data_IF_049637584517
#
_entry.id   IF_049637584517
#
_cell.length_a   1.000
_cell.length_b   1.000
_cell.length_c   1.000
_cell.angle_alpha   90.00
_cell.angle_beta   90.00
_cell.angle_gamma   90.00
#
_symmetry.space_group_name_H-M   'P 1'
#
loop_
_entity.id
_entity.type
_entity.pdbx_description
1 polymer ?
#
# COMPACT_ATOMS: atom_id res chain seq x y z
N UNK A 1 -9.37 -22.67 19.08
CA UNK A 1 -10.08 -21.09 19.34
C UNK A 1 -10.77 -20.45 18.49
N UNK A 2 -11.60 -20.49 19.78
CA UNK A 2 -13.30 -19.41 19.03
C UNK A 2 -12.76 -17.86 19.12
N UNK A 3 -13.07 -16.94 18.42
CA UNK A 3 -13.29 -15.63 18.30
C UNK A 3 -14.33 -14.81 17.64
N UNK A 4 -14.97 -14.01 17.84
CA UNK A 4 -15.42 -12.94 17.79
C UNK A 4 -14.65 -11.69 16.82
N UNK A 5 -15.57 -11.28 15.61
CA UNK A 5 -15.46 -10.04 14.83
C UNK A 5 -15.66 -8.72 15.90
N UNK A 6 -14.94 -8.03 17.02
CA UNK A 6 -15.47 -6.56 17.29
C UNK A 6 -15.70 -5.60 16.60
N UNK A 7 -14.19 -5.64 16.06
CA UNK A 7 -14.08 -4.37 14.77
C UNK A 7 -13.77 -4.89 13.22
N UNK A 8 -14.52 -4.68 12.42
CA UNK A 8 -14.40 -4.96 11.10
C UNK A 8 -13.25 -4.39 10.52
N UNK A 9 -13.01 -2.85 10.54
CA UNK A 9 -11.97 -1.68 10.86
C UNK A 9 -10.65 -2.41 11.05
N UNK A 10 -10.95 -3.32 11.52
CA UNK A 10 -9.41 -4.12 11.98
C UNK A 10 -9.06 -4.88 11.20
N UNK A 11 -9.93 -5.53 9.99
CA UNK A 11 -9.64 -6.38 9.16
C UNK A 11 -8.39 -5.89 7.67
N UNK A 12 -7.83 -6.82 7.53
CA UNK A 12 -6.65 -6.95 6.88
C UNK A 12 -6.91 -7.56 5.10
N UNK A 13 -8.10 -6.62 4.75
CA UNK A 13 -8.68 -7.49 3.67
C UNK A 13 -7.98 -7.77 2.35
N UNK A 14 -6.31 -7.26 2.81
CA UNK A 14 -5.48 -7.76 0.82
C UNK A 14 -4.53 -8.51 1.26
N UNK A 15 -4.23 -9.30 2.87
CA UNK A 15 -3.47 -10.23 2.91
C UNK A 15 -3.15 -10.91 1.86
N UNK A 16 -1.80 -11.84 1.81
CA UNK A 16 -1.71 -12.58 0.74
C UNK A 16 -1.53 -14.33 1.57
N UNK A 17 -2.80 -14.51 2.56
CA UNK A 17 -2.09 -15.72 3.68
C UNK A 17 -3.15 -16.71 2.47
N UNK A 18 -2.44 -17.93 2.66
CA UNK A 18 -3.05 -18.94 2.06
C UNK A 18 -3.25 -19.80 3.10
N UNK A 19 -4.76 -20.39 2.80
CA UNK A 19 -4.96 -21.18 4.00
C UNK A 19 -6.26 -22.60 3.40
N UNK A 20 -5.70 -24.06 3.27
CA UNK A 20 -6.49 -24.71 2.69
C UNK A 20 -6.72 -24.56 1.62
N UNK A 21 -6.11 -24.17 0.46
CA UNK A 21 -6.28 -23.62 -1.11
C UNK A 21 -7.01 -22.46 -1.70
N UNK A 22 -7.10 -21.23 -0.16
CA UNK A 22 -8.07 -20.22 -0.56
C UNK A 22 -6.64 -19.13 0.34
N UNK A 23 -7.34 -17.91 -0.50
CA UNK A 23 -6.84 -16.71 0.05
C UNK A 23 -7.49 -16.37 0.94
N UNK A 24 -7.03 -15.89 2.12
CA UNK A 24 -7.62 -14.97 2.94
C UNK A 24 -7.79 -13.50 2.83
N UNK A 25 -8.26 -13.02 1.71
CA UNK A 25 -8.37 -11.53 1.30
C UNK A 25 -9.80 -11.22 0.12
N UNK A 26 -10.01 -10.31 0.11
CA UNK A 26 -11.63 -9.39 -0.44
C UNK A 26 -11.84 -10.28 -1.74
N UNK A 27 -10.76 -10.51 -2.55
CA UNK A 27 -10.56 -11.18 -3.85
C UNK A 27 -11.27 -12.03 -3.38
N UNK A 28 -11.20 -13.11 -2.89
CA UNK A 28 -11.74 -14.22 -2.54
C UNK A 28 -13.30 -14.05 -2.17
N UNK A 29 -13.07 -13.31 -1.10
CA UNK A 29 -14.80 -12.65 -0.52
C UNK A 29 -15.30 -12.72 -1.74
N UNK A 30 -15.29 -11.29 -2.67
CA UNK A 30 -16.18 -10.75 -3.42
C UNK A 30 -16.62 -12.36 -4.44
N UNK A 31 -16.02 -13.34 -4.48
CA UNK A 31 -16.76 -14.15 -5.03
C UNK A 31 -17.68 -14.91 -4.69
N UNK A 32 -17.87 -14.98 -3.42
CA UNK A 32 -18.81 -15.09 -1.96
C UNK A 32 -19.80 -14.38 -2.23
N UNK A 33 -19.34 -13.36 -2.73
CA UNK A 33 -19.84 -11.96 -1.97
C UNK A 33 -20.29 -11.97 -0.43
N UNK A 34 -18.91 -11.71 -0.16
CA UNK A 34 -19.06 -11.63 1.54
C UNK A 34 -18.21 -10.39 1.72
N UNK A 35 -18.30 -10.24 3.00
CA UNK A 35 -17.36 -8.82 3.45
C UNK A 35 -17.52 -9.33 4.88
N UNK A 36 -16.40 -9.08 5.90
CA UNK A 36 -16.42 -9.31 7.86
C UNK A 36 -17.46 -8.52 7.56
N UNK A 37 -18.29 -8.57 9.43
CA UNK A 37 -18.88 -8.23 10.06
C UNK A 37 -19.07 -8.02 11.20
N UNK A 38 -18.98 -6.84 12.13
CA UNK A 38 -19.12 -7.19 13.55
C UNK A 38 -19.68 -8.30 13.93
N UNK A 39 -19.63 -8.75 15.53
CA UNK A 39 -20.52 -10.15 15.60
C UNK A 39 -20.40 -11.37 14.86
N UNK A 40 -19.36 -11.39 13.34
CA UNK A 40 -19.52 -12.85 12.79
C UNK A 40 -18.44 -13.48 13.83
N UNK A 41 -18.50 -14.53 13.99
CA UNK A 41 -17.77 -15.33 14.59
C UNK A 41 -17.17 -16.39 13.75
N UNK A 42 -15.88 -16.88 14.18
CA UNK A 42 -15.03 -18.22 13.19
C UNK A 42 -13.83 -18.98 14.17
N UNK A 43 -13.23 -19.93 13.86
CA UNK A 43 -11.97 -20.32 14.48
C UNK A 43 -10.85 -19.80 13.80
N UNK A 44 -9.94 -19.68 15.23
CA UNK A 44 -8.70 -19.17 14.56
C UNK A 44 -8.24 -20.28 13.94
N UNK A 45 -7.36 -20.68 12.80
CA UNK A 45 -6.72 -21.38 12.01
C UNK A 45 -5.13 -21.16 11.62
N UNK A 46 -4.87 -20.00 11.66
CA UNK A 46 -3.36 -19.41 12.03
C UNK A 46 -2.82 -18.04 12.33
N UNK A 47 -1.47 -17.95 13.00
CA UNK A 47 -1.42 -16.98 13.19
C UNK A 47 -0.16 -16.60 12.58
N UNK A 48 -0.25 -15.14 12.08
CA UNK A 48 0.76 -14.74 11.87
C UNK A 48 1.94 -13.09 12.40
N UNK A 49 2.98 -12.89 12.05
CA UNK A 49 3.62 -11.83 13.33
C UNK A 49 2.37 -10.75 13.15
N UNK A 50 1.57 -10.63 11.85
CA UNK A 50 0.65 -9.07 11.98
C UNK A 50 -0.78 -9.55 12.08
N UNK A 51 -1.24 -10.91 11.75
CA UNK A 51 -2.40 -11.40 11.78
C UNK A 51 -3.13 -12.44 12.58
N UNK A 52 -4.20 -12.61 12.82
CA UNK A 52 -4.99 -13.47 13.40
C UNK A 52 -5.68 -13.99 12.21
N UNK A 53 -5.53 -15.30 11.59
CA UNK A 53 -6.73 -15.60 10.11
C UNK A 53 -7.47 -16.77 10.55
N UNK A 54 -8.74 -16.25 10.82
CA UNK A 54 -10.01 -16.30 11.42
C UNK A 54 -11.00 -17.34 9.93
N UNK A 55 -10.98 -18.40 10.20
CA UNK A 55 -12.28 -19.08 9.71
C UNK A 55 -13.17 -18.80 9.56
N UNK A 56 -14.46 -17.92 9.69
CA UNK A 56 -15.85 -18.11 9.44
C UNK A 56 -16.73 -18.69 8.72
N UNK A 57 -16.46 -19.42 7.60
CA UNK A 57 -16.62 -20.33 7.26
C UNK A 57 -15.79 -21.79 6.35
N UNK A 58 -16.64 -22.19 5.83
CA UNK A 58 -15.45 -22.98 4.65
C UNK A 58 -15.29 -22.36 3.13
N UNK A 59 -14.21 -22.08 3.11
CA UNK A 59 -13.66 -21.32 1.72
C UNK A 59 -13.20 -20.00 2.32
N UNK A 60 -14.13 -19.26 3.58
CA UNK A 60 -13.61 -17.82 3.82
C UNK A 60 -13.00 -17.67 5.06
N UNK A 61 -11.87 -17.49 4.73
CA UNK A 61 -10.51 -16.81 6.18
C UNK A 61 -10.45 -15.82 5.87
N UNK A 62 -10.38 -14.76 7.55
CA UNK A 62 -10.76 -13.51 7.96
C UNK A 62 -9.47 -12.91 8.55
N UNK A 63 -8.24 -12.51 7.68
CA UNK A 63 -7.13 -12.02 8.22
C UNK A 63 -7.52 -10.57 9.43
N UNK A 64 -7.21 -10.63 11.05
CA UNK A 64 -7.82 -9.52 11.46
C UNK A 64 -6.62 -9.18 12.55
N UNK A 65 -6.28 -8.08 12.76
CA UNK A 65 -5.31 -7.83 14.19
C UNK A 65 -5.95 -8.43 15.48
N UNK A 66 -5.04 -8.25 16.51
CA UNK A 66 -5.47 -8.45 18.03
C UNK A 66 -6.98 -7.89 18.37
N UNK A 67 -6.47 -6.46 17.62
CA UNK A 67 -7.89 -5.45 18.83
C UNK A 67 -9.02 -6.02 17.60
N UNK A 68 -9.20 -6.44 16.44
CA UNK A 68 -10.70 -6.92 16.21
C UNK A 68 -11.09 -7.88 16.34
N UNK A 69 -10.61 -8.83 17.50
CA UNK A 69 -11.09 -10.03 17.43
C UNK A 69 -10.97 -10.24 19.40
N UNK A 70 -12.27 -11.10 19.46
CA UNK A 70 -12.28 -11.11 21.36
C UNK A 70 -12.67 -12.95 21.25
N UNK A 71 -11.82 -13.42 22.33
CA UNK A 71 -11.38 -15.03 22.59
C UNK A 71 -13.11 -15.05 22.81
N UNK A 72 -13.79 -16.05 22.37
CA UNK A 72 -14.85 -16.82 22.79
C UNK A 72 -15.41 -18.38 23.29
N UNK A 73 -16.29 -18.33 23.95
CA UNK A 73 -16.38 -19.48 24.28
C UNK A 73 -17.19 -20.78 23.05
N UNK A 74 -16.77 -21.94 22.99
CA UNK A 74 -17.72 -23.00 21.76
C UNK A 74 -19.05 -22.34 22.19
N UNK A 75 -19.70 -22.41 23.10
CA UNK A 75 -21.21 -22.13 23.41
C UNK A 75 -21.57 -20.94 22.32
N UNK A 76 -20.81 -19.78 22.61
CA UNK A 76 -21.02 -18.53 22.20
C UNK A 76 -21.05 -18.60 20.57
N UNK A 77 -19.69 -19.68 20.52
CA UNK A 77 -19.41 -19.46 18.73
C UNK A 77 -20.41 -20.51 18.11
N UNK A 78 -20.95 -21.70 18.92
CA UNK A 78 -22.31 -22.46 18.43
C UNK A 78 -23.38 -21.44 17.98
N UNK A 79 -24.00 -20.81 18.84
CA UNK A 79 -25.01 -19.46 18.91
C UNK A 79 -24.50 -18.89 18.04
N UNK A 80 -23.44 -18.24 17.67
CA UNK A 80 -22.66 -17.31 16.41
C UNK A 80 -23.11 -18.03 15.15
N UNK A 81 -22.96 -18.76 14.41
CA UNK A 81 -22.36 -19.60 13.60
C UNK A 81 -23.45 -19.13 12.54
N UNK A 82 -24.80 -19.07 12.90
CA UNK A 82 -26.37 -19.01 12.30
C UNK A 82 -25.80 -17.26 11.67
N UNK A 83 -24.96 -16.41 12.44
CA UNK A 83 -25.14 -15.00 11.85
C UNK A 83 -23.95 -14.58 10.80
N UNK A 84 -23.23 -15.75 10.71
CA UNK A 84 -22.36 -15.69 9.64
C UNK A 84 -22.82 -15.60 8.34
N UNK A 85 -23.29 -14.17 7.66
CA UNK A 85 -24.37 -14.29 6.44
C UNK A 85 -23.15 -13.96 5.10
N UNK A 86 -23.09 -14.26 4.24
CA UNK A 86 -22.72 -13.85 3.15
C UNK A 86 -23.79 -12.85 2.54
N UNK A 87 -24.09 -11.53 2.46
CA UNK A 87 -24.85 -10.61 2.64
C UNK A 87 -23.66 -9.25 2.15
N UNK A 88 -22.81 -9.54 1.49
CA UNK A 88 -21.81 -8.64 0.61
C UNK A 88 -21.33 -7.16 1.58
N UNK A 89 -20.49 -6.54 1.02
CA UNK A 89 -20.58 -5.18 1.92
C UNK A 89 -22.27 -4.13 1.95
N UNK A 90 -22.31 -3.39 2.86
CA UNK A 90 -23.48 -3.06 3.47
C UNK A 90 -23.64 -2.20 2.36
N UNK A 91 -24.73 -1.42 1.61
CA UNK A 91 -24.96 0.17 0.78
C UNK A 91 -24.32 1.14 2.03
N UNK A 92 -24.66 1.42 2.94
CA UNK A 92 -23.50 2.34 4.01
C UNK A 92 -22.41 2.27 3.83
N UNK A 93 -21.67 1.15 4.35
CA UNK A 93 -20.33 0.75 3.80
C UNK A 93 -19.64 1.52 2.95
N UNK A 94 -20.09 0.47 1.53
CA UNK A 94 -20.18 0.94 0.21
C UNK A 94 -20.57 2.87 0.17
N UNK A 95 -21.36 3.41 0.66
CA UNK A 95 -21.31 4.88 0.06
C UNK A 95 -20.10 5.51 1.34
N UNK A 96 -19.72 4.80 2.26
CA UNK A 96 -18.47 5.42 3.17
C UNK A 96 -17.36 5.24 2.41
N UNK A 97 -16.93 4.33 1.76
CA UNK A 97 -15.77 3.61 1.05
C UNK A 97 -15.82 4.52 -0.52
N UNK A 98 -17.08 4.63 -1.24
CA UNK A 98 -17.21 5.46 -2.50
C UNK A 98 -17.30 7.06 -2.21
N UNK A 99 -17.60 7.39 -0.85
CA UNK A 99 -17.44 9.00 -0.19
C UNK A 99 -16.49 9.61 0.12
N UNK A 100 -16.11 8.85 0.56
CA UNK A 100 -14.23 8.78 1.05
C UNK A 100 -13.49 9.13 -0.24
N UNK A 101 -13.66 8.20 -1.45
CA UNK A 101 -13.25 8.55 -2.87
C UNK A 101 -13.28 9.80 -3.28
N UNK A 102 -14.74 10.14 -3.57
CA UNK A 102 -15.31 11.11 -3.98
C UNK A 102 -15.57 12.37 -3.14
N UNK A 103 -15.28 13.04 -1.68
CA UNK A 103 -14.53 13.85 -0.88
C UNK A 103 -13.28 13.73 -1.42
N UNK A 104 -12.61 13.05 -1.49
CA UNK A 104 -10.99 13.33 -1.71
C UNK A 104 -10.61 14.02 -2.76
N UNK A 105 -11.48 13.62 -3.97
CA UNK A 105 -11.31 14.49 -5.19
C UNK A 105 -12.31 16.01 -4.99
N UNK A 106 -13.17 16.21 -4.18
CA UNK A 106 -13.38 17.56 -4.19
C UNK A 106 -12.89 18.23 -3.08
N UNK A 107 -12.44 18.19 -2.14
CA UNK A 107 -11.69 19.09 -1.12
C UNK A 107 -10.13 19.20 -1.42
N UNK A 108 -9.53 19.75 -1.97
CA UNK A 108 -8.44 19.65 -2.39
C UNK A 108 -7.42 19.35 -1.22
N UNK A 109 -6.53 18.50 -1.29
CA UNK A 109 -4.75 17.80 -0.89
C UNK A 109 -4.79 18.26 0.58
N UNK A 110 -5.50 19.09 1.58
CA UNK A 110 -4.92 19.60 3.10
C UNK A 110 -5.21 18.44 4.30
N UNK A 111 -6.17 17.20 4.00
CA UNK A 111 -6.48 16.79 5.47
C UNK A 111 -5.65 15.16 5.15
N UNK A 112 -5.26 14.55 4.63
CA UNK A 112 -4.94 13.75 3.97
C UNK A 112 -2.90 13.75 4.10
N UNK A 113 -2.53 13.53 4.83
CA UNK A 113 -0.66 13.46 4.33
C UNK A 113 -0.15 12.24 5.25
N UNK A 114 0.72 11.66 4.94
CA UNK A 114 1.40 10.42 5.55
C UNK A 114 1.97 11.19 6.40
N UNK A 115 2.57 10.01 7.12
CA UNK A 115 3.87 10.34 8.32
C UNK A 115 4.92 11.45 7.39
N UNK A 116 5.52 12.14 8.16
CA UNK A 116 6.48 13.19 6.77
C UNK A 116 8.14 11.97 6.97
N UNK A 117 8.03 11.30 5.62
CA UNK A 117 8.78 10.35 5.47
C UNK A 117 10.24 11.34 4.94
N UNK A 118 10.49 12.16 4.79
CA UNK A 118 11.24 13.02 3.95
C UNK A 118 13.26 12.98 4.44
N UNK A 119 13.02 12.65 5.89
CA UNK A 119 14.66 12.20 6.47
C UNK A 119 14.88 10.87 5.93
N UNK A 120 14.06 9.49 6.12
CA UNK A 120 14.20 9.23 5.37
C UNK A 120 14.68 8.40 3.67
N UNK A 121 13.60 9.53 2.88
CA UNK A 121 14.24 9.59 2.01
C UNK A 121 15.28 10.33 1.53
N UNK A 122 15.73 11.22 2.32
CA UNK A 122 17.24 11.43 2.47
C UNK A 122 18.23 10.95 1.87
N UNK A 123 18.71 9.93 2.87
CA UNK A 123 19.44 9.11 2.97
C UNK A 123 19.69 8.42 2.14
N UNK A 124 18.40 7.24 1.01
CA UNK A 124 18.39 6.55 0.32
C UNK A 124 18.18 8.00 -1.28
N UNK A 125 17.86 8.92 -1.48
CA UNK A 125 18.47 9.68 -2.49
C UNK A 125 20.42 9.92 -2.55
N UNK A 126 20.50 10.63 -1.06
CA UNK A 126 22.47 10.48 -1.26
C UNK A 126 22.93 9.15 -1.92
N UNK A 127 22.45 8.23 -1.40
CA UNK A 127 22.97 6.80 -1.93
C UNK A 127 22.87 6.87 -3.35
N UNK A 128 21.36 7.10 -3.82
CA UNK A 128 20.73 6.86 -5.47
C UNK A 128 21.85 7.52 -6.05
N UNK A 129 22.02 9.13 -6.09
CA UNK A 129 22.81 9.73 -6.07
C UNK A 129 24.55 9.39 -6.49
N UNK A 130 24.89 9.01 -5.54
CA UNK A 130 26.13 8.33 -5.13
C UNK A 130 26.44 7.53 -6.19
N UNK A 131 25.44 6.57 -6.39
CA UNK A 131 25.70 5.35 -7.62
C UNK A 131 25.37 6.57 -8.89
N UNK A 132 24.32 7.15 -9.08
CA UNK A 132 24.36 7.77 -10.48
C UNK A 132 25.48 8.95 -10.93
N UNK A 133 26.20 9.29 -10.00
CA UNK A 133 27.51 10.17 -10.45
C UNK A 133 28.85 9.08 -10.18
N UNK A 134 28.78 8.36 -9.87
CA UNK A 134 29.78 7.09 -9.41
C UNK A 134 30.37 7.60 -8.68
N UNK A 135 30.49 8.04 -7.38
CA UNK A 135 30.76 8.60 -6.26
C UNK A 135 31.28 10.10 -6.61
N UNK A 136 30.39 10.71 -7.01
CA UNK A 136 30.70 12.17 -7.76
C UNK A 136 31.66 11.81 -8.93
N UNK A 137 31.85 11.34 -9.11
CA UNK A 137 33.72 11.20 -10.27
C UNK A 137 33.00 11.74 -11.66
N UNK A 138 31.38 11.67 -11.88
CA UNK A 138 30.50 12.09 -13.36
C UNK A 138 29.52 12.76 -13.05
N UNK A 139 29.42 13.65 -13.98
CA UNK A 139 28.43 14.95 -13.80
C UNK A 139 26.91 14.46 -14.22
N UNK A 140 25.87 14.77 -13.85
CA UNK A 140 24.51 14.21 -13.88
C UNK A 140 23.96 15.27 -14.09
N UNK A 141 22.84 15.01 -14.96
CA UNK A 141 22.21 16.19 -15.66
C UNK A 141 20.61 16.88 -14.90
N UNK A 142 20.03 17.34 -15.28
CA UNK A 142 18.91 17.37 -14.97
C UNK A 142 17.71 16.75 -15.40
N UNK A 143 17.74 16.28 -16.18
CA UNK A 143 17.11 14.86 -17.26
C UNK A 143 17.33 13.79 -15.98
N UNK A 144 18.29 13.35 -15.51
CA UNK A 144 18.89 12.33 -14.91
C UNK A 144 18.14 12.52 -13.22
N UNK A 145 18.26 13.79 -12.81
CA UNK A 145 17.90 14.02 -11.58
C UNK A 145 16.46 14.17 -11.38
N UNK A 146 15.63 14.38 -12.27
CA UNK A 146 13.61 13.97 -12.70
C UNK A 146 13.65 12.40 -13.29
N UNK A 147 14.62 11.75 -13.87
CA UNK A 147 14.54 10.32 -13.84
C UNK A 147 14.69 9.78 -12.60
N UNK A 148 15.84 10.08 -12.01
CA UNK A 148 16.21 9.16 -10.66
C UNK A 148 14.61 9.59 -9.57
N UNK A 149 14.10 11.21 -9.58
CA UNK A 149 13.24 11.60 -8.88
C UNK A 149 12.20 10.71 -8.81
N UNK A 150 11.72 10.50 -10.31
CA UNK A 150 10.26 9.23 -10.56
C UNK A 150 10.44 7.91 -10.28
N UNK A 151 11.88 7.47 -10.54
CA UNK A 151 12.11 5.88 -10.70
C UNK A 151 11.95 6.03 -9.07
N UNK A 152 12.56 6.60 -7.91
CA UNK A 152 12.66 6.30 -6.92
C UNK A 152 11.28 6.43 -5.73
N UNK A 153 10.36 7.62 -6.38
CA UNK A 153 8.97 7.86 -5.88
C UNK A 153 8.33 6.79 -6.61
N UNK A 154 7.79 6.67 -7.57
CA UNK A 154 7.45 5.06 -8.36
C UNK A 154 7.73 4.02 -7.08
N UNK A 155 9.15 3.70 -7.07
CA UNK A 155 9.17 2.60 -6.28
C UNK A 155 8.71 2.63 -4.99
N UNK A 156 9.35 3.78 -4.01
CA UNK A 156 8.59 3.90 -2.81
C UNK A 156 6.70 3.70 -2.75
N UNK A 157 6.10 4.31 -3.91
CA UNK A 157 4.81 4.01 -3.90
C UNK A 157 4.25 2.75 -4.05
N UNK A 158 5.38 1.52 -5.17
CA UNK A 158 5.38 0.20 -5.32
C UNK A 158 5.30 -0.35 -3.63
N UNK A 159 6.54 0.01 -3.12
CA UNK A 159 6.43 -0.56 -1.70
C UNK A 159 5.49 -0.40 -0.83
N UNK A 160 5.16 0.71 -0.98
CA UNK A 160 3.67 1.21 -0.04
C UNK A 160 2.74 0.26 -0.44
N UNK A 161 2.34 0.09 -1.74
CA UNK A 161 1.53 -0.59 -1.84
C UNK A 161 1.44 -2.23 -1.49
N UNK A 162 3.03 -2.66 -1.77
CA UNK A 162 3.35 -4.19 -0.90
C UNK A 162 3.06 -3.76 0.45
N UNK A 163 3.29 -3.04 0.93
CA UNK A 163 2.92 -3.14 2.98
C UNK A 163 1.91 -2.90 3.05
N UNK A 164 1.11 -1.93 2.58
CA UNK A 164 -0.43 -2.06 2.59
C UNK A 164 -1.31 -2.73 1.99
N UNK A 165 -1.06 -4.09 0.54
CA UNK A 165 -1.85 -4.59 0.15
C UNK A 165 -3.01 -4.02 -0.82
N UNK A 166 -3.39 -2.61 -0.49
CA UNK A 166 -4.20 -2.06 -1.09
C UNK A 166 -3.75 -1.77 -2.66
N UNK A 167 -4.74 -1.17 -3.43
CA UNK A 167 -4.74 -0.47 -4.29
C UNK A 167 -4.37 0.92 -3.96
N UNK A 168 -3.32 1.70 -4.60
CA UNK A 168 -2.70 3.04 -3.78
C UNK A 168 -4.10 4.45 -4.33
N UNK A 169 -4.86 4.73 -3.46
CA UNK A 169 -5.07 5.81 -3.86
C UNK A 169 -4.61 7.39 -4.63
N UNK A 170 -4.73 8.11 -5.19
CA UNK A 170 -3.86 9.03 -5.90
C UNK A 170 -3.82 9.78 -4.92
N UNK A 171 -4.34 10.38 -4.26
CA UNK A 171 -3.46 11.34 -3.07
C UNK A 171 -2.73 10.37 -2.47
N UNK A 172 -2.86 9.53 -2.20
CA UNK A 172 -1.59 8.45 -1.38
C UNK A 172 -0.79 8.53 -2.70
N UNK A 173 -0.39 8.41 -3.90
CA UNK A 173 0.79 8.37 -5.00
C UNK A 173 1.03 9.91 -5.13
N UNK A 174 0.17 10.70 -4.66
CA UNK A 174 0.46 12.08 -5.02
C UNK A 174 1.30 12.74 -3.46
N UNK A 175 1.42 12.44 -2.76
CA UNK A 175 1.69 12.48 -0.81
C UNK A 175 3.14 11.96 -0.92
N UNK A 176 3.34 10.50 -1.54
CA UNK A 176 4.81 10.23 -1.41
C UNK A 176 5.53 10.61 -2.32
N UNK A 177 5.21 11.15 -3.40
CA UNK A 177 5.59 11.37 -4.62
C UNK A 177 5.95 13.28 -4.84
N UNK A 178 5.02 13.97 -3.78
CA UNK A 178 5.12 15.23 -3.06
C UNK A 178 6.59 15.32 -2.47
N UNK A 179 6.55 14.15 -1.53
CA UNK A 179 7.36 14.08 -0.64
C UNK A 179 9.27 13.71 -1.08
N UNK A 180 9.16 12.89 -1.78
CA UNK A 180 10.36 12.84 -2.89
C UNK A 180 10.66 13.85 -3.56
N UNK A 181 9.94 14.82 -4.54
CA UNK A 181 10.25 15.79 -4.75
C UNK A 181 10.41 16.48 -4.32
N UNK A 182 9.78 17.03 -2.93
CA UNK A 182 10.25 17.71 -2.11
C UNK A 182 12.13 17.96 -1.93
N UNK A 183 12.49 16.37 -1.07
CA UNK A 183 13.75 16.10 -1.11
C UNK A 183 14.66 16.80 -2.06
N UNK A 184 14.30 16.33 -3.43
CA UNK A 184 15.63 16.62 -4.48
C UNK A 184 14.95 18.35 -5.14
N UNK A 185 14.20 18.76 -4.13
CA UNK A 185 14.05 20.32 -4.50
C UNK A 185 14.81 20.87 -3.06
N UNK A 186 15.06 20.22 -2.22
CA UNK A 186 16.14 20.31 -1.32
C UNK A 186 17.39 20.45 -1.81
N UNK A 187 18.06 19.20 -2.03
CA UNK A 187 19.09 19.22 -2.60
C UNK A 187 20.14 19.47 -3.65
N UNK A 188 19.33 19.95 -4.62
CA UNK A 188 19.22 20.79 -6.01
C UNK A 188 18.41 22.01 -5.90
N UNK A 189 19.08 22.84 -5.04
CA UNK A 189 17.91 23.87 -5.10
C UNK A 189 18.32 24.71 -6.07
N UNK A 190 17.70 25.09 -6.48
CA UNK A 190 17.82 26.74 -8.00
C UNK A 190 17.77 25.53 -9.55
N UNK A 191 18.28 24.37 -9.17
CA UNK A 191 17.93 23.25 -10.53
C UNK A 191 16.63 22.54 -10.66
N UNK A 192 16.49 21.98 -9.62
CA UNK A 192 15.32 21.21 -9.41
C UNK A 192 14.36 22.00 -9.18
N UNK A 193 12.96 22.59 -10.01
CA UNK A 193 12.45 23.29 -9.60
C UNK A 193 11.11 22.77 -9.13
N UNK A 194 9.75 23.82 -9.37
CA UNK A 194 8.32 23.75 -8.79
C UNK A 194 7.65 22.93 -10.62
N UNK A 195 8.34 23.52 -11.85
CA UNK A 195 8.50 22.75 -12.64
C UNK A 195 8.74 21.37 -13.24
N UNK A 196 10.01 20.89 -12.56
CA UNK A 196 10.69 19.53 -12.56
C UNK A 196 9.93 18.85 -11.45
N UNK A 197 9.05 19.12 -10.89
CA UNK A 197 8.26 18.69 -9.89
C UNK A 197 7.10 18.21 -10.35
N UNK A 198 6.42 18.86 -11.30
CA UNK A 198 5.21 18.68 -12.07
C UNK A 198 5.53 18.16 -12.74
N UNK A 199 6.47 17.35 -13.85
CA UNK A 199 7.07 16.72 -14.63
C UNK A 199 7.06 14.88 -13.91
N UNK A 200 7.46 15.28 -13.06
CA UNK A 200 7.96 14.32 -12.59
C UNK A 200 6.31 13.43 -11.55
N UNK A 201 5.86 14.36 -10.93
CA UNK A 201 3.85 14.25 -10.82
C UNK A 201 3.31 13.56 -11.84
N UNK A 202 3.27 14.24 -12.74
CA UNK A 202 2.68 13.59 -14.15
C UNK A 202 3.34 12.34 -14.43
N UNK A 203 4.77 12.09 -14.71
CA UNK A 203 5.14 10.81 -15.39
C UNK A 203 4.64 9.71 -14.48
N UNK A 204 5.08 9.85 -13.13
CA UNK A 204 4.53 9.21 -11.81
C UNK A 204 3.04 8.09 -11.78
N UNK A 205 2.50 9.13 -12.01
CA UNK A 205 1.23 8.98 -12.26
C UNK A 205 1.10 7.90 -13.61
N UNK A 206 1.49 8.34 -14.60
CA UNK A 206 1.29 7.64 -15.77
C UNK A 206 1.64 6.22 -15.45
N UNK A 207 2.91 6.02 -14.95
CA UNK A 207 4.01 5.20 -15.05
C UNK A 207 3.07 4.33 -14.07
N UNK A 208 2.18 4.32 -12.84
CA UNK A 208 1.85 3.63 -11.73
C UNK A 208 0.48 2.72 -12.48
N UNK A 209 0.60 3.65 -13.41
CA UNK A 209 -1.12 3.32 -14.66
C UNK A 209 -0.49 1.82 -15.43
N UNK A 210 1.03 1.61 -15.88
CA UNK A 210 1.25 0.46 -16.32
C UNK A 210 1.10 -1.08 -15.41
N UNK A 211 1.11 -1.88 -16.35
CA UNK A 211 1.01 -3.41 -15.89
C UNK A 211 2.84 -3.75 -15.61
N UNK A 212 3.84 -3.60 -16.01
CA UNK A 212 4.78 -3.72 -16.35
C UNK A 212 6.29 -3.32 -15.37
N UNK A 213 5.14 -1.93 -14.39
CA UNK A 213 5.89 -0.89 -13.72
C UNK A 213 7.11 -1.47 -13.21
N UNK A 214 6.96 -2.42 -12.21
CA UNK A 214 7.80 -2.99 -11.41
C UNK A 214 9.18 -3.42 -12.67
N UNK A 215 9.06 -4.18 -13.55
CA UNK A 215 10.09 -4.46 -14.60
C UNK A 215 10.63 -3.26 -15.31
N UNK A 216 10.40 -1.96 -15.19
CA UNK A 216 10.87 -0.71 -15.66
C UNK A 216 11.51 -0.12 -14.30
N UNK A 217 11.28 -0.03 -13.03
CA UNK A 217 11.75 0.31 -12.19
C UNK A 217 13.55 -0.65 -11.96
N UNK A 218 13.27 -2.08 -11.84
CA UNK A 218 14.27 -2.27 -11.65
C UNK A 218 15.26 -3.01 -12.65
N UNK A 219 14.69 -2.30 -14.17
CA UNK A 219 15.63 -2.61 -15.50
C UNK A 219 16.46 -0.93 -14.74
N UNK A 220 16.23 0.18 -14.51
CA UNK A 220 16.27 1.16 -14.52
C UNK A 220 17.82 1.31 -13.25
N UNK A 221 17.13 0.30 -12.22
CA UNK A 221 18.40 0.35 -10.82
C UNK A 221 19.43 -0.07 -11.49
N UNK A 222 19.03 -1.75 -12.12
CA UNK A 222 20.16 -2.54 -12.30
C UNK A 222 21.16 -1.69 -13.53
N UNK A 223 20.54 -0.78 -14.59
CA UNK A 223 21.52 0.11 -15.08
C UNK A 223 22.53 0.79 -14.54
N UNK A 224 21.50 1.67 -13.59
CA UNK A 224 22.54 2.59 -12.73
C UNK A 224 24.02 1.63 -11.74
N UNK A 225 23.12 0.41 -11.07
CA UNK A 225 24.53 0.16 -10.33
C UNK A 225 25.69 -0.56 -11.78
N UNK A 226 25.33 -1.33 -12.65
CA UNK A 226 26.21 -1.57 -14.02
C UNK A 226 27.04 -0.52 -13.55
N UNK A 227 26.96 0.54 -14.67
CA UNK A 227 27.07 1.62 -14.36
C UNK A 227 28.51 1.86 -13.32
N UNK A 228 27.82 1.61 -11.66
CA UNK A 228 28.39 1.82 -10.68
C UNK A 228 29.31 1.05 -10.67
N UNK A 229 29.50 -0.62 -10.76
CA UNK A 229 30.60 -1.54 -10.50
C UNK A 229 31.38 -1.27 -11.71
N UNK A 230 31.33 -0.59 -12.88
CA UNK A 230 32.62 -0.38 -13.47
C UNK A 230 33.29 0.72 -13.45
N UNK A 231 33.06 1.66 -12.31
CA UNK A 231 33.60 3.17 -11.91
C UNK A 231 34.76 2.90 -10.89
#
# INVERSE_FOLDING_TARGET
>A
MYVRIIDQGECLSTTREYVDGVYANKNEWAKHNFYPKNGMVGELVKRTPSAYIVKIMDGIYVPMTRNGIEEISSKDYEAGIKNNLCCGMDERQKKINEGLVTFYEQTGNDWFHLSDMREAFKQDIVRNIEKLSCDFKHDIFLSDLEKSATMYAVDMCLEYRRKSGTTLAPVVIADISSQVCDVYMEFFKGQFRQANKNNCMQSISEMLSHSNVRDIVDNYYQKVNERYSWS
#
